data_IF_035817011251
#
_entry.id   IF_035817011251
#
_cell.length_a   1.000
_cell.length_b   1.000
_cell.length_c   1.000
_cell.angle_alpha   90.00
_cell.angle_beta   90.00
_cell.angle_gamma   90.00
#
_symmetry.space_group_name_H-M   'P 1'
#
loop_
_entity.id
_entity.type
_entity.pdbx_description
1 polymer ?
#
# COMPACT_ATOMS: atom_id res chain seq x y z
N UNK A 1 -11.68 -14.77 -9.16
CA UNK A 1 -11.29 -13.08 -9.56
C UNK A 1 -10.68 -12.13 -9.03
N UNK A 2 -9.61 -11.71 -9.26
CA UNK A 2 -8.67 -11.18 -8.55
C UNK A 2 -9.13 -9.89 -8.41
N UNK A 3 -9.86 -9.43 -7.42
CA UNK A 3 -10.19 -8.26 -6.86
C UNK A 3 -9.03 -7.09 -6.99
N UNK A 4 -8.85 -6.05 -7.99
CA UNK A 4 -8.38 -4.74 -8.20
C UNK A 4 -8.10 -4.17 -6.69
N UNK A 5 -7.23 -4.40 -5.57
CA UNK A 5 -6.84 -3.60 -4.33
C UNK A 5 -7.11 -2.43 -5.30
N UNK A 6 -7.81 -1.34 -4.29
CA UNK A 6 -7.59 0.11 -4.83
C UNK A 6 -6.66 0.36 -3.82
N UNK A 7 -5.91 0.95 -4.60
CA UNK A 7 -4.57 1.37 -3.74
C UNK A 7 -4.57 3.43 -3.38
N UNK A 8 -4.71 3.46 -2.01
CA UNK A 8 -5.33 4.89 -1.08
C UNK A 8 -4.04 5.18 -0.71
N UNK A 9 -3.96 6.04 -0.35
CA UNK A 9 -3.12 7.21 0.30
C UNK A 9 -3.96 7.73 1.74
N UNK A 10 -3.44 7.38 2.98
CA UNK A 10 -3.69 7.83 4.17
C UNK A 10 -2.69 8.29 5.11
N UNK A 11 -3.23 9.22 6.08
CA UNK A 11 -2.33 9.72 7.08
C UNK A 11 -2.31 8.73 8.34
N UNK A 12 -1.34 7.93 8.47
CA UNK A 12 -1.21 7.19 9.85
C UNK A 12 -0.32 8.07 10.30
N UNK A 13 -0.62 8.74 11.59
CA UNK A 13 0.33 9.56 12.72
C UNK A 13 0.92 10.54 12.08
N UNK A 14 2.18 10.70 11.77
CA UNK A 14 2.96 11.68 11.49
C UNK A 14 3.35 11.18 9.90
N UNK A 15 3.18 10.16 9.81
CA UNK A 15 3.58 9.63 7.77
C UNK A 15 2.34 9.38 7.33
N UNK A 16 2.44 9.64 5.84
CA UNK A 16 2.00 9.13 4.85
C UNK A 16 1.97 7.92 4.27
N UNK A 17 0.96 6.50 4.17
CA UNK A 17 1.30 5.63 3.64
C UNK A 17 0.29 5.39 2.43
N UNK A 18 0.82 4.19 2.04
CA UNK A 18 0.22 3.86 0.64
C UNK A 18 -0.56 2.16 0.77
N UNK A 19 -2.04 2.02 0.75
CA UNK A 19 -2.40 1.23 1.62
C UNK A 19 -3.23 0.51 0.43
N UNK A 20 -2.94 -0.92 0.46
CA UNK A 20 -3.67 -2.10 -0.26
C UNK A 20 -4.88 -2.59 0.72
N UNK A 21 -6.15 -1.96 0.66
CA UNK A 21 -7.22 -2.69 2.02
C UNK A 21 -6.50 -1.98 2.87
N UNK A 22 -6.27 -2.82 4.02
CA UNK A 22 -5.61 -2.62 5.24
C UNK A 22 -4.17 -3.17 5.79
N UNK A 23 -3.47 -3.25 4.62
CA UNK A 23 -2.31 -3.72 3.90
C UNK A 23 -1.50 -2.53 3.92
N UNK A 24 -0.49 -1.60 4.81
CA UNK A 24 0.44 -0.88 4.45
C UNK A 24 1.41 -1.37 3.23
N UNK A 25 1.66 -0.83 2.78
CA UNK A 25 2.25 -1.40 1.65
C UNK A 25 4.05 -0.37 1.58
N UNK A 26 3.89 1.17 1.82
CA UNK A 26 4.47 1.91 1.82
C UNK A 26 4.62 3.13 3.07
N UNK A 27 5.26 3.66 3.20
CA UNK A 27 5.09 5.23 4.31
C UNK A 27 6.24 6.34 3.92
N UNK A 28 5.75 7.29 3.69
CA UNK A 28 6.33 8.81 3.47
C UNK A 28 6.07 9.75 4.47
N UNK A 29 7.27 10.55 4.46
CA UNK A 29 6.42 11.50 5.54
C UNK A 29 6.28 12.98 5.02
N UNK A 30 5.87 13.06 3.66
CA UNK A 30 4.69 13.70 2.79
C UNK A 30 4.04 13.43 1.67
N UNK A 31 2.53 13.86 1.87
CA UNK A 31 1.81 13.37 0.82
C UNK A 31 2.13 13.64 -0.46
N UNK A 32 2.98 14.49 -0.96
CA UNK A 32 3.89 14.21 -2.11
C UNK A 32 4.67 13.69 -2.67
N UNK A 33 5.60 12.78 -1.28
CA UNK A 33 6.66 11.70 -1.91
C UNK A 33 5.49 10.53 -2.02
N UNK A 34 4.64 10.42 -1.05
CA UNK A 34 3.35 9.37 -1.55
C UNK A 34 2.77 9.04 -2.70
N UNK A 35 2.61 9.85 -3.16
CA UNK A 35 1.36 10.14 -4.16
C UNK A 35 2.66 10.15 -5.66
N UNK A 36 3.94 11.23 -5.60
CA UNK A 36 4.89 11.07 -6.59
C UNK A 36 5.48 9.11 -6.57
N UNK A 37 5.50 8.79 -5.34
CA UNK A 37 5.76 6.64 -5.37
C UNK A 37 4.69 6.37 -6.30
N UNK A 38 3.24 6.64 -5.71
CA UNK A 38 2.41 5.34 -6.47
C UNK A 38 2.03 5.88 -7.77
N UNK A 39 2.31 7.00 -8.33
CA UNK A 39 2.30 7.39 -9.76
C UNK A 39 3.90 6.88 -10.40
N UNK A 40 4.90 6.67 -9.76
CA UNK A 40 5.88 5.87 -10.23
C UNK A 40 5.87 4.43 -10.30
N UNK A 41 5.39 3.82 -8.98
CA UNK A 41 5.78 2.64 -8.50
C UNK A 41 4.34 1.83 -8.94
N UNK A 42 3.79 2.63 -9.87
CA UNK A 42 1.97 2.22 -9.58
C UNK A 42 2.00 0.41 -9.87
N UNK A 43 2.53 0.07 -10.96
CA UNK A 43 2.43 -1.18 -11.72
C UNK A 43 3.09 -2.33 -10.73
N UNK A 44 4.17 -1.92 -9.60
CA UNK A 44 4.81 -2.94 -8.73
C UNK A 44 3.83 -2.57 -7.22
N UNK A 45 3.45 -1.67 -7.30
CA UNK A 45 2.14 -1.51 -5.76
C UNK A 45 0.70 -2.37 -6.07
N UNK A 46 0.77 -2.37 -7.13
CA UNK A 46 -0.51 -2.80 -7.67
C UNK A 46 -0.43 -4.62 -7.91
N UNK A 47 1.25 -4.99 -8.36
CA UNK A 47 1.61 -6.67 -8.14
C UNK A 47 1.38 -6.87 -6.62
N UNK A 48 2.22 -6.18 -5.59
CA UNK A 48 1.99 -6.45 -4.42
C UNK A 48 0.67 -6.22 -3.79
N UNK A 49 0.10 -5.41 -4.44
CA UNK A 49 -1.20 -5.80 -3.97
C UNK A 49 -2.25 -6.60 -4.17
N UNK A 50 -2.41 -7.04 -4.81
CA UNK A 50 -2.57 -8.36 -5.28
C UNK A 50 -2.07 -9.45 -4.86
N UNK A 51 -0.88 -9.48 -4.47
CA UNK A 51 -0.27 -10.60 -3.53
C UNK A 51 -0.86 -10.42 -2.42
N UNK A 52 -0.98 -9.19 -1.56
CA UNK A 52 -1.09 -8.81 -0.41
C UNK A 52 -2.50 -8.85 -0.14
N UNK A 53 -3.09 -8.83 -1.21
CA UNK A 53 -4.65 -9.29 -1.09
C UNK A 53 -4.74 -11.02 -0.32
N UNK A 54 -3.59 -12.27 -0.84
CA UNK A 54 -3.98 -13.34 -0.33
C UNK A 54 -3.18 -13.56 0.87
N UNK A 55 -2.17 -12.38 1.26
CA UNK A 55 -1.44 -12.52 2.44
C UNK A 55 -2.44 -11.70 3.86
N UNK A 56 -3.40 -10.90 3.23
CA UNK A 56 -4.31 -10.60 4.13
C UNK A 56 -5.56 -10.95 4.43
N UNK A 57 -5.97 -11.89 3.86
CA UNK A 57 -6.65 -13.22 3.76
C UNK A 57 -6.11 -13.78 5.44
N UNK A 58 -5.07 -14.22 5.56
CA UNK A 58 -4.18 -14.92 6.42
C UNK A 58 -3.60 -14.08 7.08
N UNK A 59 -3.50 -12.49 7.44
CA UNK A 59 -2.44 -12.24 8.57
C UNK A 59 -2.95 -11.22 9.25
N UNK A 60 -2.62 -11.13 10.51
CA UNK A 60 -2.69 -9.65 10.86
C UNK A 60 -1.98 -8.79 10.48
N UNK A 61 -2.28 -7.47 10.45
CA UNK A 61 -2.12 -6.28 10.02
C UNK A 61 -0.37 -6.19 10.38
N UNK A 62 0.71 -6.91 9.56
CA UNK A 62 2.28 -6.39 9.49
C UNK A 62 2.58 -5.83 8.17
N UNK A 63 3.41 -4.41 8.69
CA UNK A 63 3.92 -3.43 7.99
C UNK A 63 4.98 -4.14 7.29
N UNK A 64 5.22 -4.38 5.96
CA UNK A 64 5.80 -4.63 4.95
C UNK A 64 6.86 -3.97 4.33
N UNK A 65 7.78 -4.28 5.08
CA UNK A 65 9.29 -3.09 5.09
C UNK A 65 9.95 -3.33 3.34
N UNK A 66 9.44 -2.10 2.50
CA UNK A 66 10.35 -2.41 0.86
C UNK A 66 11.27 -1.30 1.40
#
# INVERSE_FOLDING_TARGET
MSQAHSLTIAKQGRRFVILAGVAVLASYRTQAEAEGSLAKNHATLSYWAGSAGVCIQNTPARIVHL
#
